data_IF_957006452940
#
_entry.id   IF_957006452940
#
_cell.length_a   1.000
_cell.length_b   1.000
_cell.length_c   1.000
_cell.angle_alpha   90.00
_cell.angle_beta   90.00
_cell.angle_gamma   90.00
#
_symmetry.space_group_name_H-M   'P 1'
#
loop_
_entity.id
_entity.type
_entity.pdbx_description
1 polymer ?
#
# COMPACT_ATOMS: atom_id res chain seq x y z
N UNK A 1 12.78 -53.91 -35.18
CA UNK A 1 13.85 -53.11 -34.77
C UNK A 1 12.87 -51.88 -34.29
N UNK A 2 13.30 -52.03 -32.55
CA UNK A 2 12.40 -50.62 -31.82
C UNK A 2 12.68 -49.49 -32.43
N UNK A 3 12.08 -48.62 -32.14
CA UNK A 3 12.33 -46.99 -32.12
C UNK A 3 10.50 -46.50 -31.34
N UNK A 4 10.66 -46.90 -30.25
CA UNK A 4 10.14 -46.05 -29.14
C UNK A 4 11.10 -44.79 -29.02
N UNK A 5 10.57 -43.65 -29.49
CA UNK A 5 11.66 -42.55 -29.06
C UNK A 5 10.80 -41.46 -29.34
N UNK A 6 9.57 -41.37 -28.58
CA UNK A 6 8.86 -39.61 -28.47
C UNK A 6 9.77 -39.26 -27.41
N UNK A 7 10.21 -38.58 -28.04
CA UNK A 7 10.47 -37.10 -28.22
C UNK A 7 9.74 -36.35 -27.20
N UNK A 8 9.30 -35.93 -25.86
CA UNK A 8 8.32 -35.15 -25.18
C UNK A 8 9.44 -33.75 -25.30
N UNK A 9 9.18 -33.24 -26.22
CA UNK A 9 9.38 -31.31 -26.16
C UNK A 9 8.84 -30.76 -24.79
N UNK A 10 9.76 -30.18 -23.81
CA UNK A 10 9.26 -29.37 -22.63
C UNK A 10 8.56 -28.40 -23.41
N UNK A 11 7.18 -28.38 -23.29
CA UNK A 11 6.13 -26.90 -22.90
C UNK A 11 6.91 -26.24 -21.84
N UNK A 12 7.47 -25.91 -21.93
CA UNK A 12 8.40 -24.45 -21.08
C UNK A 12 7.57 -23.18 -21.44
N UNK A 13 6.33 -22.90 -21.23
CA UNK A 13 5.72 -21.53 -21.31
C UNK A 13 6.84 -20.69 -20.91
N UNK A 14 7.56 -19.70 -21.34
CA UNK A 14 8.54 -18.75 -21.49
C UNK A 14 7.45 -17.63 -20.34
N UNK A 15 7.94 -16.73 -19.93
CA UNK A 15 7.24 -15.56 -19.54
C UNK A 15 6.38 -14.90 -20.18
N UNK A 16 5.15 -15.32 -20.21
CA UNK A 16 4.71 -14.13 -21.37
C UNK A 16 3.99 -12.99 -20.56
N UNK A 17 4.54 -11.90 -21.10
CA UNK A 17 4.39 -10.50 -20.97
C UNK A 17 3.22 -10.31 -20.69
N UNK A 18 2.10 -10.80 -20.29
CA UNK A 18 1.08 -10.91 -20.10
C UNK A 18 0.56 -11.26 -18.68
N UNK A 19 0.37 -10.20 -17.86
CA UNK A 19 -0.51 -10.21 -16.45
C UNK A 19 -1.37 -11.36 -16.70
N UNK A 20 -1.45 -12.29 -15.70
CA UNK A 20 -2.42 -13.04 -15.75
C UNK A 20 -3.88 -12.59 -15.36
N UNK A 21 -4.89 -12.60 -16.29
CA UNK A 21 -6.09 -12.30 -15.50
C UNK A 21 -7.08 -13.79 -15.28
N UNK A 22 -7.03 -14.12 -14.08
CA UNK A 22 -7.22 -15.20 -13.72
C UNK A 22 -8.82 -14.66 -13.14
N UNK A 23 -9.69 -15.85 -12.17
CA UNK A 23 -10.35 -15.20 -11.26
C UNK A 23 -10.33 -14.31 -10.30
N UNK A 24 -11.01 -13.31 -10.43
CA UNK A 24 -10.52 -12.08 -10.23
C UNK A 24 -9.22 -12.08 -9.46
N UNK A 25 -8.57 -10.81 -9.72
CA UNK A 25 -6.88 -10.64 -8.78
C UNK A 25 -7.75 -10.43 -7.03
N UNK A 26 -6.39 -11.22 -5.85
CA UNK A 26 -7.24 -10.73 -4.83
C UNK A 26 -6.05 -10.39 -4.26
N UNK A 27 -5.94 -9.86 -3.04
CA UNK A 27 -5.30 -8.82 -2.00
C UNK A 27 -4.31 -9.82 -1.73
N UNK A 28 -4.28 -11.31 -1.36
CA UNK A 28 -3.70 -12.21 -1.24
C UNK A 28 -2.27 -12.43 -2.10
N UNK A 29 -2.63 -12.10 -3.44
CA UNK A 29 -1.44 -12.31 -4.74
C UNK A 29 -0.81 -11.28 -4.09
N UNK A 30 0.42 -11.38 -4.85
CA UNK A 30 1.63 -10.64 -4.62
C UNK A 30 1.61 -9.30 -5.51
N UNK A 31 1.84 -7.81 -4.92
CA UNK A 31 1.69 -6.82 -5.67
C UNK A 31 3.19 -6.82 -6.86
N UNK A 32 2.44 -6.26 -7.99
CA UNK A 32 4.08 -6.26 -8.67
C UNK A 32 4.76 -4.93 -8.12
N UNK A 33 5.55 -4.73 -8.32
CA UNK A 33 5.93 -3.26 -7.38
C UNK A 33 6.86 -2.52 -8.87
N UNK A 34 7.95 -3.41 -9.39
CA UNK A 34 8.21 -3.28 -10.04
C UNK A 34 9.92 -4.19 -10.65
N UNK A 35 11.13 -3.65 -10.83
CA UNK A 35 12.46 -4.50 -11.14
C UNK A 35 13.36 -4.19 -9.93
N UNK A 36 14.49 -4.97 -10.35
CA UNK A 36 15.61 -4.99 -9.39
C UNK A 36 16.65 -4.23 -10.25
N UNK A 37 17.75 -4.41 -9.73
CA UNK A 37 18.90 -3.84 -10.61
C UNK A 37 19.53 -4.77 -11.67
N UNK A 38 19.10 -6.08 -11.69
CA UNK A 38 19.01 -6.83 -12.61
C UNK A 38 18.01 -7.13 -13.65
N UNK A 39 16.84 -6.31 -13.63
CA UNK A 39 16.38 -6.22 -14.40
C UNK A 39 14.76 -7.46 -13.91
N UNK A 40 14.94 -8.04 -13.08
CA UNK A 40 14.18 -8.99 -12.64
C UNK A 40 13.26 -8.50 -11.53
N UNK A 41 11.74 -9.14 -12.08
CA UNK A 41 10.14 -8.50 -11.57
C UNK A 41 10.32 -8.33 -9.79
N UNK A 42 10.15 -7.31 -9.00
CA UNK A 42 9.76 -7.65 -8.06
C UNK A 42 8.78 -7.21 -7.09
N UNK A 43 8.12 -8.69 -6.85
CA UNK A 43 6.32 -8.88 -5.66
C UNK A 43 6.96 -8.65 -4.63
N UNK A 44 5.75 -7.99 -4.30
CA UNK A 44 5.46 -7.68 -2.99
C UNK A 44 4.19 -8.74 -2.36
N UNK A 45 4.23 -9.45 -1.38
CA UNK A 45 3.02 -9.65 -0.87
C UNK A 45 2.67 -8.91 0.36
N UNK A 46 1.52 -8.36 -0.11
CA UNK A 46 0.95 -7.39 1.13
C UNK A 46 0.08 -7.56 2.13
N UNK A 47 -0.90 -8.91 2.20
CA UNK A 47 -1.20 -9.50 3.36
C UNK A 47 -0.57 -9.98 4.35
N UNK A 48 -0.84 -9.23 5.46
CA UNK A 48 -0.16 -8.83 6.98
C UNK A 48 1.36 -8.70 6.59
N UNK A 49 1.44 -7.19 6.00
CA UNK A 49 2.74 -7.16 5.48
C UNK A 49 2.48 -5.31 5.74
N UNK A 50 2.55 -4.72 6.54
CA UNK A 50 2.58 -3.34 6.33
C UNK A 50 3.61 -3.01 5.40
N UNK A 51 3.58 -1.45 4.81
CA UNK A 51 4.38 -0.71 3.79
C UNK A 51 4.31 0.93 4.30
N UNK A 52 5.51 1.54 4.60
CA UNK A 52 6.18 2.45 4.90
C UNK A 52 6.90 3.09 3.29
N UNK A 53 6.85 4.24 3.46
CA UNK A 53 7.14 4.87 1.98
C UNK A 53 8.00 5.91 1.94
N UNK A 54 8.87 6.27 2.29
CA UNK A 54 9.33 7.84 2.09
C UNK A 54 10.69 8.15 1.21
N UNK A 55 10.85 9.30 1.16
CA UNK A 55 11.31 10.36 0.20
C UNK A 55 11.01 11.45 0.25
N UNK A 56 11.85 12.17 -0.68
CA UNK A 56 12.17 13.87 -1.16
C UNK A 56 10.31 13.86 -2.24
N UNK A 57 9.94 15.03 -2.55
CA UNK A 57 8.94 15.18 -3.61
C UNK A 57 9.45 14.80 -4.99
N UNK A 58 8.50 13.94 -5.90
CA UNK A 58 9.52 13.83 -7.20
C UNK A 58 9.94 12.45 -7.28
N UNK A 59 10.39 11.50 -6.32
CA UNK A 59 10.93 10.33 -5.71
C UNK A 59 10.42 9.37 -6.47
N UNK A 60 9.13 9.29 -6.65
CA UNK A 60 8.44 7.70 -6.79
C UNK A 60 7.47 7.48 -6.27
N UNK A 61 7.49 7.78 -4.88
CA UNK A 61 6.57 7.63 -3.96
C UNK A 61 5.61 7.65 -4.06
N UNK A 62 4.54 8.17 -4.86
CA UNK A 62 3.01 8.52 -5.40
C UNK A 62 3.03 7.37 -6.19
N UNK A 63 3.83 6.81 -7.48
CA UNK A 63 3.94 6.09 -8.38
C UNK A 63 3.47 4.55 -7.40
N UNK A 64 4.49 4.42 -6.37
CA UNK A 64 4.31 3.13 -6.04
C UNK A 64 3.03 3.02 -5.09
N UNK A 65 2.74 4.49 -3.93
CA UNK A 65 1.38 3.94 -3.39
C UNK A 65 -0.01 4.03 -4.54
N UNK A 66 0.36 4.33 -6.00
CA UNK A 66 -0.94 4.43 -7.18
C UNK A 66 -1.10 2.96 -7.54
N UNK A 67 0.72 2.10 -7.32
CA UNK A 67 0.59 1.07 -7.92
C UNK A 67 -0.04 -0.49 -6.91
N UNK A 68 0.14 -0.04 -5.57
CA UNK A 68 -0.22 -0.62 -4.44
C UNK A 68 -1.62 -0.54 -4.31
N UNK A 69 -2.26 0.81 -4.24
CA UNK A 69 -4.01 0.83 -4.78
C UNK A 69 -4.56 0.22 -5.98
N UNK A 70 -3.73 0.43 -7.04
CA UNK A 70 -4.35 -0.05 -8.47
C UNK A 70 -4.55 -1.73 -8.08
N UNK A 71 -3.86 -2.06 -7.77
CA UNK A 71 -3.67 -3.58 -7.11
C UNK A 71 -4.84 -3.89 -6.51
N UNK A 72 -4.98 -3.21 -5.22
CA UNK A 72 -6.09 -3.18 -4.52
C UNK A 72 -7.85 -2.79 -4.95
N UNK A 73 -7.45 -2.37 -6.21
CA UNK A 73 -9.06 -1.15 -6.42
C UNK A 73 -9.64 -3.00 -6.75
N UNK A 74 -8.29 -3.62 -8.18
CA UNK A 74 -8.59 -4.37 -8.75
C UNK A 74 -9.27 -5.61 -7.78
N UNK A 75 -8.65 -5.91 -6.52
CA UNK A 75 -9.18 -7.21 -5.68
C UNK A 75 -10.87 -7.00 -5.33
N UNK A 76 -11.43 -7.93 -5.55
CA UNK A 76 -12.77 -8.03 -5.46
C UNK A 76 -12.90 -8.74 -3.42
N UNK A 77 -11.77 -8.53 -2.86
CA UNK A 77 -11.24 -9.32 -1.56
C UNK A 77 -11.02 -8.50 -0.30
N UNK A 78 -10.93 -7.12 -1.00
CA UNK A 78 -10.87 -5.84 -0.35
C UNK A 78 -11.47 -4.98 0.01
N UNK A 79 -11.30 -4.01 0.66
CA UNK A 79 -12.23 -2.76 1.09
C UNK A 79 -10.81 -1.70 1.11
N UNK A 80 -11.47 -0.62 0.30
CA UNK A 80 -10.09 0.18 -0.03
C UNK A 80 -10.61 2.06 1.30
N UNK A 81 -9.70 2.06 1.97
CA UNK A 81 -9.72 2.75 2.72
C UNK A 81 -8.56 4.07 2.50
N UNK A 82 -8.70 5.45 1.53
CA UNK A 82 -7.68 6.17 0.95
C UNK A 82 -8.33 7.54 2.10
N UNK A 83 -6.67 8.12 2.50
CA UNK A 83 -6.50 8.92 3.37
C UNK A 83 -5.67 10.09 2.69
N UNK A 84 -6.16 11.13 1.55
CA UNK A 84 -5.10 12.15 1.16
C UNK A 84 -5.70 13.69 1.10
N UNK A 85 -4.56 13.97 2.02
CA UNK A 85 -5.14 15.22 2.31
C UNK A 85 -4.73 16.39 1.24
N UNK A 86 -3.66 15.97 0.59
CA UNK A 86 -3.74 17.15 -1.13
C UNK A 86 -4.90 16.64 -1.80
N UNK A 87 -5.81 15.85 -1.77
CA UNK A 87 -6.88 15.30 -2.71
C UNK A 87 -5.85 15.37 -4.37
N UNK A 88 -4.50 14.71 -4.65
CA UNK A 88 -3.86 15.22 -5.94
C UNK A 88 -3.33 13.35 -6.23
N UNK A 89 -3.29 13.17 -5.19
CA UNK A 89 -2.68 11.57 -5.36
C UNK A 89 -3.41 10.51 -5.45
N UNK A 90 -4.40 10.23 -4.62
CA UNK A 90 -5.29 9.33 -4.42
C UNK A 90 -6.86 9.65 -4.64
N UNK A 91 -7.11 10.85 -5.36
CA UNK A 91 -7.91 11.92 -5.37
C UNK A 91 -8.65 10.97 -7.02
N UNK A 92 -7.44 10.26 -8.07
CA UNK A 92 -8.24 9.52 -9.09
C UNK A 92 -8.63 8.13 -8.47
N UNK A 93 -8.48 7.82 -7.54
CA UNK A 93 -9.21 6.21 -7.27
C UNK A 93 -10.67 6.63 -6.34
N UNK A 94 -11.18 8.02 -5.77
CA UNK A 94 -12.63 8.38 -4.96
C UNK A 94 -13.68 6.88 -5.66
N UNK A 95 -13.68 7.19 -6.83
CA UNK A 95 -14.88 6.52 -7.09
C UNK A 95 -14.72 5.30 -7.02
N UNK A 96 -13.35 4.21 -6.93
CA UNK A 96 -13.36 3.34 -6.61
C UNK A 96 -13.32 2.64 -5.11
N UNK A 97 -13.08 3.33 -4.22
CA UNK A 97 -12.67 3.34 -3.11
C UNK A 97 -13.86 3.20 -2.10
N UNK A 98 -13.59 2.70 -0.98
CA UNK A 98 -15.14 2.61 0.14
C UNK A 98 -15.06 3.65 1.06
N UNK A 99 -13.84 4.37 1.29
CA UNK A 99 -13.81 5.52 2.37
C UNK A 99 -12.56 6.40 1.24
N UNK A 100 -12.80 7.90 1.04
CA UNK A 100 -11.86 8.94 0.89
C UNK A 100 -12.24 9.98 1.79
N UNK A 101 -10.87 10.05 2.27
CA UNK A 101 -10.89 10.93 3.05
C UNK A 101 -9.86 12.65 2.38
N UNK A 102 -10.55 13.19 2.26
CA UNK A 102 -9.48 14.56 2.16
C UNK A 102 -9.08 15.54 3.40
N UNK A 103 -8.78 16.58 2.74
CA UNK A 103 -8.14 17.33 4.24
C UNK A 103 -9.09 17.63 5.56
N UNK A 104 -9.62 16.69 5.91
CA UNK A 104 -10.31 16.85 7.13
C UNK A 104 -9.70 16.05 8.07
N UNK A 105 -9.18 16.01 9.29
CA UNK A 105 -8.49 15.43 10.54
C UNK A 105 -9.63 14.58 10.72
N UNK A 106 -10.59 15.56 11.00
CA UNK A 106 -11.99 15.10 12.04
C UNK A 106 -12.74 13.84 10.94
N UNK A 107 -12.77 14.38 9.77
CA UNK A 107 -12.66 12.48 8.85
C UNK A 107 -11.94 11.59 8.72
N UNK A 108 -10.68 12.10 9.03
CA UNK A 108 -9.31 10.93 9.49
C UNK A 108 -9.91 10.25 10.51
N UNK A 109 -10.03 10.91 11.75
CA UNK A 109 -9.93 10.44 13.02
C UNK A 109 -11.23 9.51 13.07
N UNK A 110 -12.66 9.60 12.63
CA UNK A 110 -13.58 9.28 12.81
C UNK A 110 -14.02 7.68 11.88
N UNK A 111 -12.33 7.73 10.46
CA UNK A 111 -12.24 7.01 9.86
C UNK A 111 -11.86 5.69 10.62
N UNK A 112 -10.45 6.04 11.45
CA UNK A 112 -9.67 5.21 11.84
C UNK A 112 -10.41 4.79 13.14
N UNK A 113 -11.44 5.27 13.96
CA UNK A 113 -12.17 4.36 14.57
C UNK A 113 -12.92 3.90 14.33
N UNK A 114 -13.38 4.15 13.31
CA UNK A 114 -14.22 2.20 12.56
C UNK A 114 -13.52 1.79 12.21
N UNK A 115 -12.25 1.69 11.90
CA UNK A 115 -11.06 0.85 11.17
C UNK A 115 -10.90 0.19 12.57
N UNK A 116 -10.52 0.79 13.80
CA UNK A 116 -10.00 -0.30 14.96
C UNK A 116 -11.23 -0.85 15.62
N UNK A 117 -12.63 -0.43 15.13
CA UNK A 117 -14.12 -1.50 16.06
C UNK A 117 -13.97 -2.24 15.04
N UNK A 118 -13.72 -2.63 13.70
CA UNK A 118 -14.06 -3.55 12.71
C UNK A 118 -12.27 -4.10 13.54
N UNK A 119 -11.40 -3.90 13.71
CA UNK A 119 -10.35 -4.93 13.80
C UNK A 119 -10.62 -5.43 15.54
N UNK A 120 -11.22 -5.07 16.18
CA UNK A 120 -11.35 -5.49 17.52
C UNK A 120 -12.39 -6.55 17.28
N UNK A 121 -13.53 -6.27 16.64
CA UNK A 121 -14.52 -7.32 16.18
C UNK A 121 -13.90 -8.76 15.86
N UNK A 122 -12.67 -8.33 15.10
CA UNK A 122 -12.28 -9.40 14.14
C UNK A 122 -11.44 -10.11 15.29
N UNK A 123 -11.34 -9.38 16.05
CA UNK A 123 -9.84 -10.42 17.53
C UNK A 123 -11.19 -11.32 17.93
N UNK A 124 -12.09 -10.93 18.63
CA UNK A 124 -13.25 -11.61 19.07
C UNK A 124 -13.57 -12.62 18.42
N UNK A 125 -13.66 -12.60 16.73
CA UNK A 125 -13.98 -13.59 16.41
C UNK A 125 -12.69 -14.88 16.52
N UNK A 126 -11.31 -13.92 15.81
CA UNK A 126 -10.31 -14.91 16.14
C UNK A 126 -10.15 -15.95 17.66
N UNK A 127 -10.55 -15.32 18.58
CA UNK A 127 -10.40 -15.89 19.73
C UNK A 127 -11.43 -16.94 19.60
N UNK A 128 -12.60 -16.64 19.32
CA UNK A 128 -14.11 -17.59 19.43
C UNK A 128 -13.55 -19.00 18.64
N UNK A 129 -12.81 -18.54 17.56
CA UNK A 129 -12.28 -19.60 16.71
C UNK A 129 -11.08 -20.52 16.97
N UNK A 130 -10.41 -19.93 17.98
CA UNK A 130 -8.92 -20.29 18.14
C UNK A 130 -7.63 -20.16 17.35
N UNK A 131 -8.25 -19.25 16.23
CA UNK A 131 -7.44 -18.92 15.35
C UNK A 131 -5.99 -17.70 15.77
N UNK A 132 -5.59 -17.61 14.85
CA UNK A 132 -4.38 -16.40 14.81
C UNK A 132 -4.43 -15.49 14.07
N UNK A 133 -4.79 -15.66 12.83
CA UNK A 133 -5.38 -14.79 11.62
C UNK A 133 -6.75 -15.35 10.79
N UNK A 134 -6.87 -14.22 10.50
CA UNK A 134 -7.98 -14.12 9.33
C UNK A 134 -7.58 -14.69 8.27
N UNK A 135 -7.84 -15.07 6.91
CA UNK A 135 -7.18 -15.94 6.03
C UNK A 135 -8.21 -15.56 4.82
N UNK A 136 -7.89 -16.29 3.54
CA UNK A 136 -8.88 -16.04 2.07
C UNK A 136 -10.14 -16.62 2.35
N UNK A 137 -10.16 -18.04 3.16
CA UNK A 137 -11.63 -18.67 3.60
C UNK A 137 -12.77 -17.64 4.37
N UNK A 138 -12.30 -16.96 5.14
CA UNK A 138 -13.30 -16.12 6.00
C UNK A 138 -14.30 -14.87 5.07
N UNK A 139 -15.32 -15.15 5.44
CA UNK A 139 -16.50 -14.27 5.05
C UNK A 139 -16.13 -12.89 4.84
N UNK A 140 -15.18 -11.74 5.34
CA UNK A 140 -14.52 -10.91 5.76
C UNK A 140 -13.76 -10.62 4.29
N UNK A 141 -13.66 -9.42 3.74
CA UNK A 141 -12.88 -8.75 3.08
C UNK A 141 -11.75 -7.78 3.78
N UNK A 142 -10.45 -8.00 3.12
CA UNK A 142 -9.55 -7.59 4.26
C UNK A 142 -9.47 -5.99 3.28
N UNK A 143 -8.92 -5.25 4.19
CA UNK A 143 -9.08 -3.58 4.55
C UNK A 143 -7.50 -3.18 4.09
N UNK A 144 -7.37 -2.29 3.00
CA UNK A 144 -6.60 -1.61 2.74
C UNK A 144 -6.30 -0.24 3.33
N UNK A 145 -5.63 0.69 4.17
CA UNK A 145 -5.86 1.55 4.41
C UNK A 145 -4.32 2.32 3.70
N UNK A 146 -4.88 3.01 2.85
CA UNK A 146 -3.56 4.27 2.35
C UNK A 146 -3.36 5.32 2.47
N UNK A 147 -2.64 5.87 3.19
CA UNK A 147 -2.25 7.18 3.98
C UNK A 147 -0.77 8.22 2.80
N UNK A 148 -1.13 8.86 1.60
CA UNK A 148 -0.37 9.64 0.93
C UNK A 148 0.94 10.32 1.40
N UNK A 149 0.44 10.91 2.67
CA UNK A 149 0.61 11.94 3.55
C UNK A 149 0.70 11.69 5.14
N UNK A 150 1.36 10.79 5.68
CA UNK A 150 1.20 10.57 7.13
C UNK A 150 1.47 11.86 7.63
N UNK A 151 2.22 12.74 7.12
CA UNK A 151 2.52 13.96 8.31
C UNK A 151 1.49 15.04 8.04
N UNK A 152 0.65 14.93 6.68
CA UNK A 152 -0.35 16.09 6.67
C UNK A 152 -1.14 15.95 7.97
N UNK A 153 -1.66 14.62 7.92
CA UNK A 153 -2.72 14.69 9.32
C UNK A 153 -1.86 14.25 10.45
N UNK A 154 -0.86 14.03 11.11
CA UNK A 154 0.00 13.99 12.17
C UNK A 154 0.67 15.50 12.85
N UNK A 155 0.94 15.90 11.70
CA UNK A 155 1.58 17.14 12.18
C UNK A 155 1.16 19.00 11.48
N UNK A 156 0.11 18.75 10.39
CA UNK A 156 0.44 19.74 9.82
C UNK A 156 -1.44 20.33 9.64
N UNK A 157 -2.51 19.48 9.67
CA UNK A 157 -3.92 19.29 10.09
C UNK A 157 -3.91 19.14 11.31
N UNK A 158 -5.54 20.39 11.68
CA UNK A 158 -5.82 20.22 13.14
C UNK A 158 -4.89 20.75 13.92
N UNK A 159 -5.30 20.63 15.21
CA UNK A 159 -4.36 20.98 16.23
C UNK A 159 -3.63 20.02 16.78
N UNK A 160 -2.44 20.26 17.84
CA UNK A 160 -1.77 18.90 18.37
C UNK A 160 -2.68 17.76 19.04
N UNK A 161 -3.52 17.80 19.89
CA UNK A 161 -4.33 16.91 20.37
C UNK A 161 -4.81 16.02 18.96
N UNK A 162 -5.57 16.65 18.50
CA UNK A 162 -6.16 15.82 17.21
C UNK A 162 -5.22 15.42 16.37
N UNK A 163 -3.61 15.77 16.19
CA UNK A 163 -2.86 15.52 15.08
C UNK A 163 -2.34 14.24 16.47
N UNK A 164 -2.08 14.03 17.42
CA UNK A 164 -1.25 13.12 18.48
C UNK A 164 -2.82 11.96 18.43
N UNK A 165 -4.02 12.69 18.13
CA UNK A 165 -4.71 11.27 18.42
C UNK A 165 -4.98 10.91 16.86
N UNK A 166 -4.76 11.05 15.65
CA UNK A 166 -4.39 10.48 14.90
C UNK A 166 -3.44 9.84 14.37
N UNK A 167 -2.09 10.16 14.84
CA UNK A 167 -0.85 9.56 15.20
C UNK A 167 -1.24 8.13 15.89
N UNK A 168 -2.06 8.02 17.26
CA UNK A 168 -1.96 7.10 18.10
C UNK A 168 -2.52 6.25 17.16
N UNK A 169 -4.00 6.34 16.45
CA UNK A 169 -5.14 5.31 16.32
C UNK A 169 -4.25 4.80 14.85
N UNK A 170 -3.69 5.77 14.26
CA UNK A 170 -2.86 4.81 12.26
C UNK A 170 -1.88 4.04 13.65
N UNK A 171 -0.95 4.08 14.41
CA UNK A 171 0.04 3.12 15.01
C UNK A 171 -0.69 2.10 15.47
N UNK A 172 -1.71 2.28 16.55
CA UNK A 172 -2.77 1.10 16.63
C UNK A 172 -2.98 -0.24 15.97
N UNK A 173 -3.62 0.82 14.17
CA UNK A 173 -3.71 -0.23 13.38
C UNK A 173 -2.71 -0.96 12.94
N UNK A 174 -1.42 -0.11 12.53
CA UNK A 174 -0.14 -0.69 12.28
C UNK A 174 0.01 -1.99 12.74
N UNK A 175 0.11 -1.72 14.51
CA UNK A 175 0.55 -2.48 15.35
C UNK A 175 -0.38 -3.46 15.32
N UNK A 176 -1.78 -3.72 15.35
CA UNK A 176 -2.53 -5.17 15.44
C UNK A 176 -2.93 -4.80 14.44
N UNK A 177 -3.54 -4.42 13.58
CA UNK A 177 -3.99 -4.78 12.04
C UNK A 177 -4.35 -5.85 11.36
N UNK A 178 -2.57 -6.49 10.59
CA UNK A 178 -2.01 -7.39 10.04
C UNK A 178 -2.78 -8.74 10.60
N UNK A 179 -3.01 -9.10 11.46
CA UNK A 179 -3.27 -10.70 11.81
C UNK A 179 -5.03 -10.55 11.46
N UNK A 180 -5.31 -8.96 11.36
CA UNK A 180 -6.98 -9.30 11.14
C UNK A 180 -7.21 -9.01 9.74
N UNK A 181 -6.42 -8.67 9.03
CA UNK A 181 -6.75 -8.69 7.80
C UNK A 181 -6.93 -7.18 7.25
N UNK A 182 -6.24 -6.27 8.04
CA UNK A 182 -6.23 -4.70 8.20
C UNK A 182 -5.11 -4.79 7.63
N UNK A 183 -4.41 -4.24 6.42
CA UNK A 183 -3.00 -3.62 6.07
C UNK A 183 -2.56 -2.11 5.76
N UNK A 184 -1.88 -1.62 5.91
CA UNK A 184 -1.38 -0.08 5.36
C UNK A 184 -0.09 0.13 5.30
N UNK A 185 -0.45 0.92 4.23
CA UNK A 185 0.51 1.45 2.89
C UNK A 185 0.30 3.08 3.31
N UNK A 186 1.50 3.23 4.27
CA UNK A 186 1.93 4.81 4.40
C UNK A 186 2.89 5.48 3.73
N UNK A 187 2.62 6.54 3.30
CA UNK A 187 3.73 7.40 2.46
C UNK A 187 3.98 8.90 3.33
N UNK A 188 4.88 9.00 2.94
CA UNK A 188 5.76 10.64 3.33
C UNK A 188 6.36 11.13 2.88
N UNK A 189 6.74 12.43 2.62
CA UNK A 189 7.59 13.30 1.51
C UNK A 189 8.47 14.27 3.09
N UNK A 190 8.16 13.86 4.16
CA UNK A 190 9.27 14.27 5.16
C UNK A 190 9.79 13.15 5.81
N UNK A 191 10.52 12.59 5.77
CA UNK A 191 11.28 11.58 6.67
C UNK A 191 11.89 12.44 7.72
N UNK A 192 11.43 12.56 8.58
CA UNK A 192 11.58 12.75 9.76
C UNK A 192 11.47 12.16 10.92
N UNK A 193 12.10 12.00 12.48
CA UNK A 193 11.87 10.92 13.38
C UNK A 193 10.61 11.65 14.19
N UNK A 194 9.89 12.72 14.19
CA UNK A 194 8.98 13.12 14.76
C UNK A 194 7.46 13.14 13.79
N UNK A 195 7.87 12.59 12.53
CA UNK A 195 6.62 12.09 11.68
C UNK A 195 6.83 10.59 11.98
N UNK A 196 7.76 10.02 11.53
CA UNK A 196 7.73 8.35 11.33
C UNK A 196 9.03 8.79 12.58
N UNK A 197 8.50 8.33 14.38
CA UNK A 197 9.10 7.68 15.39
C UNK A 197 9.79 6.55 14.86
N UNK A 198 11.12 6.02 15.21
CA UNK A 198 10.97 4.67 15.72
C UNK A 198 10.43 3.63 15.65
N UNK A 199 9.31 3.83 16.96
CA UNK A 199 8.76 2.98 16.97
C UNK A 199 7.42 2.70 16.22
N UNK A 200 7.17 3.37 15.45
CA UNK A 200 6.08 3.53 14.37
C UNK A 200 6.58 2.81 12.99
N UNK A 201 8.21 3.38 12.40
CA UNK A 201 8.95 2.51 11.72
C UNK A 201 8.78 1.26 11.41
N UNK A 202 9.46 0.80 12.59
CA UNK A 202 9.78 -0.66 12.93
C UNK A 202 8.43 -2.07 12.83
N UNK A 203 7.20 -1.31 12.79
CA UNK A 203 5.60 -1.75 12.93
C UNK A 203 5.72 -1.94 11.18
N UNK A 204 6.42 -1.63 10.05
CA UNK A 204 6.28 -1.83 9.14
C UNK A 204 7.54 -2.79 8.04
N UNK A 205 6.40 -4.32 8.17
CA UNK A 205 7.54 -4.99 7.69
C UNK A 205 7.94 -4.92 5.97
N UNK A 206 7.63 -3.70 5.45
CA UNK A 206 8.19 -3.55 4.65
C UNK A 206 8.30 -1.98 4.40
N UNK A 207 9.80 -1.62 4.25
CA UNK A 207 10.09 -0.01 3.68
C UNK A 207 10.62 0.00 3.03
N UNK A 208 10.17 1.46 2.04
CA UNK A 208 10.83 1.56 1.17
C UNK A 208 11.53 2.94 0.73
N UNK A 209 12.41 3.58 0.59
CA UNK A 209 12.76 4.40 0.87
C UNK A 209 13.38 5.36 -0.76
N UNK A 210 12.61 5.80 -1.22
CA UNK A 210 13.00 6.47 -2.52
C UNK A 210 13.97 8.05 -2.12
N UNK A 211 14.46 8.74 -3.40
CA UNK A 211 15.70 9.67 -3.27
C UNK A 211 15.02 10.19 -1.92
N UNK A 212 16.20 10.84 -1.09
CA UNK A 212 16.49 11.13 0.53
C UNK A 212 17.00 12.39 -0.32
N UNK A 213 17.42 13.63 0.45
CA UNK A 213 17.85 14.60 1.00
C UNK A 213 19.38 14.35 1.06
N UNK A 214 19.37 13.71 2.64
CA UNK A 214 20.56 13.20 3.43
C UNK A 214 20.14 11.70 3.89
N UNK A 215 21.27 11.29 3.96
CA UNK A 215 21.58 9.54 4.48
C UNK A 215 20.96 9.52 5.76
N UNK A 216 20.64 10.70 6.62
CA UNK A 216 20.15 10.72 7.98
C UNK A 216 18.04 9.90 7.57
N UNK A 217 18.03 11.03 6.74
CA UNK A 217 16.58 11.13 5.91
C UNK A 217 16.38 9.47 5.39
N UNK A 218 17.22 9.17 4.65
CA UNK A 218 17.45 7.78 4.35
C UNK A 218 16.94 6.17 5.38
N UNK A 219 18.35 6.63 6.40
CA UNK A 219 18.45 5.87 7.44
C UNK A 219 16.88 5.90 8.43
N UNK A 220 16.22 6.90 8.41
CA UNK A 220 14.56 7.16 8.73
C UNK A 220 13.66 6.64 8.39
N UNK A 221 13.75 5.88 7.03
CA UNK A 221 12.55 4.97 6.71
C UNK A 221 13.42 3.47 6.62
N UNK A 222 14.98 3.48 6.06
CA UNK A 222 15.24 2.14 5.99
C UNK A 222 15.29 1.37 7.43
N UNK A 223 15.62 2.21 8.70
CA UNK A 223 16.26 1.55 9.70
C UNK A 223 17.94 2.25 10.09
N UNK A 224 18.31 2.08 11.31
CA UNK A 224 19.63 3.11 11.39
C UNK A 224 20.34 2.41 11.09
N UNK A 225 21.63 3.17 10.19
CA UNK A 225 22.92 2.89 9.81
C UNK A 225 22.80 1.89 8.81
N UNK A 226 22.12 2.15 7.95
CA UNK A 226 21.86 1.30 6.63
C UNK A 226 22.94 2.39 5.72
N UNK A 227 22.95 3.62 5.50
CA UNK A 227 23.83 4.44 4.89
C UNK A 227 25.31 4.40 5.35
N UNK A 228 25.74 3.96 6.43
CA UNK A 228 26.79 4.06 7.18
C UNK A 228 27.43 2.25 6.63
N UNK A 229 26.49 1.71 6.06
CA UNK A 229 26.42 -0.04 5.34
C UNK A 229 26.70 0.14 3.73
N UNK A 230 26.69 1.81 2.96
CA UNK A 230 26.62 1.65 1.79
C UNK A 230 24.73 1.56 1.27
N UNK A 231 23.92 1.48 1.69
CA UNK A 231 22.80 1.74 1.33
C UNK A 231 21.68 3.04 2.07
N UNK A 232 22.44 4.03 0.91
CA UNK A 232 21.33 5.25 1.44
C UNK A 232 21.02 5.48 -0.05
N UNK A 233 19.37 5.98 0.39
CA UNK A 233 18.72 6.49 -0.97
C UNK A 233 19.21 7.83 -1.21
N UNK A 234 19.99 8.51 -0.26
CA UNK A 234 20.36 10.02 -0.84
C UNK A 234 21.16 9.61 -2.07
N UNK A 235 22.15 8.24 -2.12
CA UNK A 235 23.00 7.98 -3.34
C UNK A 235 21.85 7.81 -4.92
N UNK A 236 20.73 7.55 -4.34
CA UNK A 236 19.81 7.22 -5.58
C UNK A 236 19.93 8.68 -6.51
N UNK A 237 20.53 8.78 -8.14
CA UNK A 237 20.34 9.34 -9.14
C UNK A 237 18.94 10.39 -9.40
N UNK A 238 19.03 11.71 -9.11
CA UNK A 238 18.44 12.93 -8.95
C UNK A 238 17.26 12.53 -10.63
N UNK A 239 17.78 12.21 -11.36
CA UNK A 239 17.07 11.82 -12.67
C UNK A 239 16.31 10.21 -12.89
N UNK A 240 16.53 8.93 -11.91
CA UNK A 240 16.56 7.91 -12.07
C UNK A 240 15.44 7.59 -11.00
N UNK A 241 14.03 8.95 -11.43
CA UNK A 241 12.54 8.91 -10.65
C UNK A 241 11.85 7.14 -10.21
N UNK A 242 11.18 6.87 -9.07
CA UNK A 242 11.10 5.82 -8.53
C UNK A 242 11.77 4.30 -8.56
N UNK A 243 13.19 5.24 -8.60
CA UNK A 243 14.82 4.27 -8.10
C UNK A 243 14.56 4.35 -6.49
N UNK A 244 14.83 3.37 -5.77
CA UNK A 244 14.61 3.46 -3.99
C UNK A 244 15.18 2.36 -3.46
N UNK A 245 15.57 2.08 -2.40
CA UNK A 245 15.51 0.72 -1.49
C UNK A 245 14.46 0.32 -0.78
N UNK A 246 14.70 -0.88 -0.80
CA UNK A 246 13.29 -1.63 -0.41
C UNK A 246 13.87 -2.69 0.05
N UNK A 247 13.64 -2.62 1.30
CA UNK A 247 13.94 -3.66 2.66
C UNK A 247 12.80 -3.82 3.22
N UNK A 248 12.72 -5.81 3.46
CA UNK A 248 11.93 -6.55 3.99
C UNK A 248 12.59 -6.30 5.74
N UNK A 249 11.45 -6.67 6.76
CA UNK A 249 11.57 -7.08 7.69
C UNK A 249 12.56 -7.96 8.13
N UNK A 250 13.67 -7.54 8.91
CA UNK A 250 15.12 -8.11 9.12
C UNK A 250 15.94 -8.36 7.78
N UNK A 251 15.53 -8.21 6.42
CA UNK A 251 16.30 -7.92 5.67
C UNK A 251 17.28 -7.04 5.31
N UNK A 252 18.00 -7.40 4.12
CA UNK A 252 19.20 -5.77 3.70
C UNK A 252 18.13 -5.25 2.23
N UNK A 253 18.30 -3.61 2.29
CA UNK A 253 17.86 -3.49 1.75
C UNK A 253 18.69 -3.70 0.01
N UNK A 254 17.58 -3.60 -1.16
CA UNK A 254 17.59 -3.86 -2.86
C UNK A 254 17.41 -2.99 -3.18
N UNK A 255 18.60 -2.58 -4.14
CA UNK A 255 17.30 -1.27 -5.48
C UNK A 255 16.64 -2.00 -5.95
N UNK A 256 15.59 -1.01 -6.00
CA UNK A 256 14.69 -1.46 -7.12
C UNK A 256 13.56 -0.22 -8.03
N UNK A 257 13.76 -0.44 -8.82
CA UNK A 257 12.88 0.97 -9.97
C UNK A 257 11.16 0.54 -9.86
N UNK A 258 10.42 1.62 -9.05
CA UNK A 258 8.87 1.05 -9.13
C UNK A 258 8.57 1.83 -10.38
N UNK A 259 7.46 0.53 -10.67
CA UNK A 259 6.45 0.41 -11.59
C UNK A 259 5.90 1.86 -11.86
N UNK A 260 5.32 2.45 -12.99
CA UNK A 260 5.00 3.49 -13.05
C UNK A 260 3.31 3.75 -13.75
N UNK A 261 2.68 4.00 -13.36
CA UNK A 261 1.23 4.12 -14.00
C UNK A 261 0.88 5.29 -13.88
N UNK A 262 0.79 5.79 -15.87
CA UNK A 262 0.15 7.43 -15.88
C UNK A 262 -0.99 8.06 -15.54
N UNK A 263 -1.42 8.97 -15.14
CA UNK A 263 -2.72 9.75 -14.76
C UNK A 263 -3.79 8.86 -16.18
N UNK A 264 -3.25 8.48 -16.68
CA UNK A 264 -4.77 8.16 -17.99
C UNK A 264 -4.76 6.28 -17.89
N UNK A 265 -3.28 5.39 -17.56
CA UNK A 265 -3.92 4.26 -16.46
C UNK A 265 -4.17 4.34 -15.20
N UNK A 266 -4.14 4.86 -14.53
CA UNK A 266 -4.70 5.04 -13.07
C UNK A 266 -6.10 5.48 -13.08
N UNK A 267 -6.55 6.13 -14.46
CA UNK A 267 -8.22 6.70 -14.54
C UNK A 267 -8.86 5.17 -15.67
N UNK A 268 -8.06 4.68 -16.21
CA UNK A 268 -8.53 3.72 -16.75
C UNK A 268 -8.61 2.44 -16.02
N UNK A 269 -7.76 1.98 -14.97
CA UNK A 269 -7.50 1.47 -13.51
C UNK A 269 -9.16 1.12 -12.98
N UNK A 270 -8.97 2.73 -12.66
CA UNK A 270 -10.29 3.22 -11.88
C UNK A 270 -11.64 2.96 -12.01
N UNK A 271 -11.85 3.43 -13.50
CA UNK A 271 -12.90 3.14 -14.03
C UNK A 271 -13.42 1.92 -14.52
N UNK A 272 -12.43 0.65 -14.96
CA UNK A 272 -12.32 -0.53 -14.80
C UNK A 272 -12.87 -1.12 -13.25
N UNK A 273 -12.24 -0.62 -12.27
CA UNK A 273 -11.78 -1.09 -11.22
C UNK A 273 -13.62 -0.56 -10.39
N UNK A 274 -13.61 0.49 -10.28
CA UNK A 274 -15.18 0.79 -9.87
C UNK A 274 -16.64 0.18 -10.57
N UNK A 275 -16.16 0.11 -12.13
CA UNK A 275 -17.09 -0.84 -12.76
C UNK A 275 -17.14 -2.41 -11.73
N UNK A 276 -16.39 -3.14 -11.94
CA UNK A 276 -16.42 -4.60 -11.24
C UNK A 276 -16.54 -4.16 -9.80
N UNK A 277 -16.23 -3.87 -9.20
CA UNK A 277 -16.65 -3.39 -7.86
C UNK A 277 -18.08 -3.35 -7.43
N UNK A 278 -18.84 -2.26 -8.29
CA UNK A 278 -20.38 -2.16 -8.11
C UNK A 278 -20.86 -3.15 -8.76
N UNK A 279 -20.76 -4.41 -9.81
CA UNK A 279 -21.35 -5.61 -9.69
C UNK A 279 -21.30 -6.70 -9.09
N UNK A 280 -20.28 -6.54 -7.76
CA UNK A 280 -19.55 -7.75 -7.23
C UNK A 280 -20.77 -7.05 -5.58
N UNK A 281 -21.20 -6.11 -5.33
CA UNK A 281 -21.79 -5.54 -4.02
C UNK A 281 -20.29 -5.22 -3.34
N UNK A 282 -19.31 -5.23 -4.25
CA UNK A 282 -17.97 -4.75 -2.95
C UNK A 282 -18.17 -2.97 -2.76
N UNK A 283 -18.98 -2.02 -3.02
CA UNK A 283 -18.93 -0.67 -2.37
C UNK A 283 -20.37 -0.40 -1.63
N UNK A 284 -20.21 -0.06 -0.88
CA UNK A 284 -21.62 0.07 -0.46
C UNK A 284 -22.28 1.22 -0.45
N UNK A 285 -23.54 1.77 -1.24
CA UNK A 285 -24.29 2.72 -1.69
C UNK A 285 -24.51 3.71 -0.88
N UNK A 286 -23.29 4.12 0.31
CA UNK A 286 -23.79 5.36 1.25
C UNK A 286 -23.21 6.69 0.64
N UNK A 287 -22.14 6.22 -0.79
CA UNK A 287 -21.84 7.91 -1.27
C UNK A 287 -22.82 8.38 -2.58
N UNK A 288 -23.83 8.44 -2.32
CA UNK A 288 -24.82 9.47 -2.92
C UNK A 288 -24.61 10.81 -2.68
N UNK A 289 -23.57 11.52 -3.19
CA UNK A 289 -23.77 12.56 -3.38
C UNK A 289 -24.68 12.86 -4.09
N UNK A 290 -25.80 14.09 -2.99
CA UNK A 290 -26.97 14.66 -3.90
C UNK A 290 -26.50 15.72 -5.23
N UNK A 291 -25.56 16.04 -5.30
CA UNK A 291 -25.33 16.65 -6.61
C UNK A 291 -25.19 16.53 -7.94
N UNK A 292 -25.55 15.14 -7.78
CA UNK A 292 -25.49 14.61 -9.83
C UNK A 292 -26.59 14.26 -10.27
N UNK A 293 -28.29 14.31 -9.44
CA UNK A 293 -28.55 14.38 -10.06
C UNK A 293 -29.81 14.91 -10.74
N UNK A 294 -28.66 16.30 -10.92
CA UNK A 294 -29.54 17.53 -11.78
C UNK A 294 -28.20 18.02 -12.83
N UNK A 295 -27.97 16.98 -13.63
CA UNK A 295 -27.14 17.56 -15.11
C UNK A 295 -27.72 16.56 -15.51
#
# INVERSE_FOLDING_TARGET
MDLTDTLELPTNPGPSDTVPVGAGLSIFDPVFLGIDEFGQPVYLPMIYRNILIGGEPGSGKSSLLNTIVGHAALCADVRLCLLDGKQVELGLWEDACDVFVGPDIHHAIRTLYRVQTVMDNRYTFLKARRRRKIGPDDLFGQILVACDEIAYFSATAGDEKTQKLFAALLRDIVARGRAVGIIVAAATQRPSSDIIPTSLRDLFAWRFAGRCTTDVSSDIVLGHGWAARGFSSNTVDPNNHGAGYLIAEGGIPALVKAAYLTDTDIIRVADYATWTRRHTGTLTTDNASPARAAA
#
